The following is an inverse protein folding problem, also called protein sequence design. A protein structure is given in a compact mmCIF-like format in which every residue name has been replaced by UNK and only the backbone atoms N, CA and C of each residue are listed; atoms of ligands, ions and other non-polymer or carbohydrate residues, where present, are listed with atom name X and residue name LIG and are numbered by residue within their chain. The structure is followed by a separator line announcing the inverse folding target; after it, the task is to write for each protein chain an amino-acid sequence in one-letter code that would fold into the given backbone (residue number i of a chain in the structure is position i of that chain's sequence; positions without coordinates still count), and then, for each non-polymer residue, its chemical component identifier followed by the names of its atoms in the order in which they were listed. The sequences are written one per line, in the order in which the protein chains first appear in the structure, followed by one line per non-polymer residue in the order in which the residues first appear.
data_IF_478463427800
#
_entry.id   IF_478463427800
#
_cell.length_a   1.000
_cell.length_b   1.000
_cell.length_c   1.000
_cell.angle_alpha   90.00
_cell.angle_beta   90.00
_cell.angle_gamma   90.00
#
_symmetry.space_group_name_H-M   'P 1'
#
loop_
_entity.id
_entity.type
_entity.pdbx_description
1 polymer ?
#
# COMPACT_ATOMS: atom_id res chain seq x y z
N UNK A 1 24.56 10.19 -2.89
CA UNK A 1 25.86 10.77 -3.06
C UNK A 1 26.34 11.10 -1.43
N UNK A 2 26.13 12.69 -1.86
CA UNK A 2 26.49 13.40 -0.04
C UNK A 2 25.22 12.94 0.99
N UNK A 3 24.32 12.80 0.89
CA UNK A 3 22.95 12.29 1.81
C UNK A 3 23.60 11.03 2.49
N UNK A 4 23.92 10.48 1.60
CA UNK A 4 24.01 8.91 2.17
C UNK A 4 25.53 8.41 2.60
N UNK A 5 26.60 9.25 1.96
CA UNK A 5 27.81 9.46 2.77
C UNK A 5 27.74 10.13 4.54
N UNK A 6 26.73 11.16 4.50
CA UNK A 6 26.71 11.41 6.13
C UNK A 6 25.77 10.44 6.78
N UNK A 7 24.98 10.01 5.95
CA UNK A 7 24.07 8.55 6.62
C UNK A 7 25.33 7.51 7.15
N UNK A 8 25.65 6.82 5.93
CA UNK A 8 26.84 5.89 6.50
C UNK A 8 27.85 5.76 7.67
N UNK A 9 28.09 7.49 7.97
CA UNK A 9 28.63 8.13 9.18
C UNK A 9 28.16 8.11 10.64
N UNK A 10 26.48 7.82 10.38
CA UNK A 10 25.87 8.51 11.79
C UNK A 10 25.47 9.90 11.69
N UNK A 11 25.86 10.85 11.02
CA UNK A 11 25.91 12.26 11.01
C UNK A 11 24.38 12.36 10.44
N UNK A 12 23.54 11.87 10.88
CA UNK A 12 22.02 12.18 10.43
C UNK A 12 21.78 13.50 10.60
N UNK A 13 22.39 14.78 11.06
CA UNK A 13 22.02 15.94 11.31
C UNK A 13 22.81 16.66 10.28
N UNK A 14 23.48 16.28 9.58
CA UNK A 14 24.10 16.47 7.94
C UNK A 14 23.33 16.88 7.12
N UNK A 15 22.72 15.17 6.75
CA UNK A 15 21.94 14.84 5.90
C UNK A 15 20.78 15.01 5.58
N UNK A 16 20.17 15.65 7.14
CA UNK A 16 18.89 16.72 7.21
C UNK A 16 19.60 17.50 6.46
N UNK A 17 20.13 18.44 6.43
CA UNK A 17 20.26 19.82 6.09
C UNK A 17 20.85 20.03 4.71
N UNK A 18 21.79 18.69 4.17
CA UNK A 18 22.03 18.67 3.18
C UNK A 18 20.32 18.38 2.26
N UNK A 19 19.46 18.09 2.89
CA UNK A 19 17.94 17.67 2.10
C UNK A 19 17.18 18.93 2.07
N UNK A 20 17.28 19.61 3.44
CA UNK A 20 16.79 21.28 3.39
C UNK A 20 17.38 22.06 2.21
N UNK A 21 18.33 22.24 1.92
CA UNK A 21 19.35 23.25 1.82
C UNK A 21 18.69 22.79 0.00
N UNK A 22 18.91 21.71 -0.54
CA UNK A 22 18.35 20.58 -1.82
C UNK A 22 17.13 21.65 -2.03
N UNK A 23 16.09 21.57 -1.18
CA UNK A 23 14.44 21.59 -1.19
C UNK A 23 14.41 23.67 -1.19
N UNK A 24 15.59 24.20 -0.63
CA UNK A 24 15.47 25.79 -0.56
C UNK A 24 16.14 26.00 -2.42
N UNK A 25 16.99 25.08 -3.02
CA UNK A 25 17.21 25.85 -4.02
C UNK A 25 16.61 24.97 -5.23
N UNK A 26 15.21 24.16 -5.12
CA UNK A 26 14.54 23.47 -6.27
C UNK A 26 13.24 23.90 -5.68
N UNK A 27 12.79 24.55 -5.18
CA UNK A 27 11.71 25.12 -4.72
C UNK A 27 11.20 26.39 -4.56
N UNK A 28 10.41 27.33 -5.70
CA UNK A 28 10.59 28.68 -5.77
C UNK A 28 10.08 29.36 -4.46
N UNK A 29 9.52 28.87 -3.45
CA UNK A 29 8.77 29.17 -2.19
C UNK A 29 9.36 28.62 -1.46
N UNK A 30 10.53 28.13 -0.73
CA UNK A 30 10.21 27.10 0.10
C UNK A 30 9.86 27.39 1.37
N UNK A 31 9.58 26.62 2.85
CA UNK A 31 9.11 26.06 3.85
C UNK A 31 10.09 26.71 4.56
N UNK A 32 9.79 27.25 5.82
CA UNK A 32 11.07 27.94 6.64
C UNK A 32 11.29 26.35 7.59
N UNK A 33 12.54 26.42 7.98
CA UNK A 33 13.25 25.09 7.97
C UNK A 33 12.12 24.63 9.33
N UNK A 34 12.12 24.90 10.16
CA UNK A 34 11.29 24.29 11.54
C UNK A 34 9.57 23.80 10.95
N UNK A 35 9.07 24.42 9.78
CA UNK A 35 8.16 23.58 8.96
C UNK A 35 8.24 22.57 7.79
N UNK A 36 9.52 22.37 7.53
CA UNK A 36 10.10 21.51 6.88
C UNK A 36 10.38 20.55 7.40
N UNK A 37 11.10 20.35 9.10
CA UNK A 37 11.73 19.90 9.62
C UNK A 37 10.46 18.58 10.32
N UNK A 38 9.18 19.62 10.32
CA UNK A 38 8.03 19.13 11.06
C UNK A 38 7.06 17.88 9.79
N UNK A 39 7.35 18.36 8.55
CA UNK A 39 6.71 18.16 7.48
C UNK A 39 7.33 16.71 7.12
N UNK A 40 8.64 16.87 7.36
CA UNK A 40 9.52 15.75 7.19
C UNK A 40 9.34 14.58 8.21
N UNK A 41 9.37 14.76 9.58
CA UNK A 41 9.39 13.66 10.30
C UNK A 41 7.82 13.41 10.59
N UNK A 42 7.04 13.88 10.13
CA UNK A 42 5.48 13.52 9.89
C UNK A 42 5.56 12.39 8.74
N UNK A 43 6.15 12.97 7.38
CA UNK A 43 6.36 11.61 6.47
C UNK A 43 7.03 10.43 6.95
N UNK A 44 8.21 10.57 7.90
CA UNK A 44 9.30 9.62 8.04
C UNK A 44 8.13 8.20 8.74
N UNK A 45 7.78 9.24 9.70
CA UNK A 45 6.53 8.62 10.82
C UNK A 45 5.37 8.05 9.65
N UNK A 46 5.24 8.24 9.30
CA UNK A 46 4.06 8.36 7.98
C UNK A 46 4.55 6.62 7.22
N UNK A 47 5.89 6.68 6.31
CA UNK A 47 6.38 5.50 5.91
C UNK A 47 6.48 4.41 6.92
N UNK A 48 7.00 4.88 7.84
CA UNK A 48 7.95 3.66 8.94
C UNK A 48 6.06 2.86 9.45
N UNK A 49 5.33 3.53 9.86
CA UNK A 49 4.01 3.25 9.69
C UNK A 49 3.55 2.19 8.47
N UNK A 50 3.58 3.05 7.60
CA UNK A 50 2.75 2.62 6.05
C UNK A 50 3.85 0.88 6.13
N UNK A 51 4.63 0.59 6.26
CA UNK A 51 5.57 -0.23 6.16
C UNK A 51 5.31 -1.97 7.24
N UNK A 52 5.09 -0.76 8.66
CA UNK A 52 4.34 -1.35 9.82
C UNK A 52 3.54 -2.67 9.48
N UNK A 53 2.70 -1.61 9.03
CA UNK A 53 1.40 -2.06 8.57
C UNK A 53 1.29 -2.95 7.03
N UNK A 54 2.26 -2.60 6.04
CA UNK A 54 2.23 -3.65 4.84
C UNK A 54 2.59 -5.10 5.18
N UNK A 55 3.76 -4.99 6.33
CA UNK A 55 3.98 -6.32 7.04
C UNK A 55 3.32 -7.11 7.72
N UNK A 56 2.40 -6.62 8.46
CA UNK A 56 1.22 -7.39 8.88
C UNK A 56 0.19 -7.35 8.10
N UNK A 57 -0.48 -6.53 7.03
CA UNK A 57 -1.05 -7.06 6.24
C UNK A 57 -0.80 -8.27 5.62
N UNK A 58 0.37 -8.20 4.91
CA UNK A 58 0.97 -9.56 4.17
C UNK A 58 1.04 -10.26 5.12
N UNK A 59 1.45 -10.82 5.98
CA UNK A 59 1.28 -12.16 7.14
C UNK A 59 -0.14 -12.42 7.60
N UNK A 60 -1.37 -11.05 7.53
CA UNK A 60 -2.28 -11.62 8.10
C UNK A 60 -2.81 -12.31 6.61
N UNK A 61 -3.13 -11.86 5.73
CA UNK A 61 -3.23 -12.70 4.22
C UNK A 61 -2.91 -13.50 4.14
N UNK A 62 -1.04 -14.04 4.29
CA UNK A 62 -0.66 -14.94 3.76
C UNK A 62 -1.20 -16.22 5.13
N UNK A 63 -1.54 -16.30 5.93
CA UNK A 63 -2.09 -16.93 7.01
C UNK A 63 -3.87 -17.38 6.89
N UNK A 64 -4.49 -16.06 6.32
CA UNK A 64 -5.85 -16.26 5.85
C UNK A 64 -5.84 -16.78 4.69
N UNK A 65 -5.51 -17.29 3.85
CA UNK A 65 -4.83 -18.03 3.18
C UNK A 65 -4.37 -19.32 2.72
N UNK A 66 -3.71 -19.27 3.96
CA UNK A 66 -2.97 -20.98 4.48
C UNK A 66 -1.32 -21.06 3.05
N UNK A 67 -0.77 -19.44 2.82
CA UNK A 67 0.03 -20.05 1.93
C UNK A 67 1.12 -18.42 2.24
N UNK A 68 2.60 -19.30 2.00
CA UNK A 68 3.18 -17.89 1.65
C UNK A 68 3.10 -17.08 0.92
N UNK A 69 3.52 -15.26 1.50
CA UNK A 69 3.26 -14.20 0.33
C UNK A 69 4.93 -13.61 0.48
N UNK A 70 5.59 -13.73 -0.80
CA UNK A 70 6.99 -13.21 -0.91
C UNK A 70 6.67 -11.71 -0.68
N UNK A 71 7.55 -10.79 -0.11
CA UNK A 71 8.14 -9.42 0.37
C UNK A 71 8.88 -9.10 -0.81
N UNK A 72 8.16 -8.14 -1.73
CA UNK A 72 8.93 -7.87 -3.23
C UNK A 72 9.60 -6.49 -2.64
N UNK A 73 9.34 -5.97 -1.32
CA UNK A 73 10.94 -5.00 -1.35
C UNK A 73 11.89 -5.58 -0.58
N UNK A 74 12.36 -6.88 -0.43
CA UNK A 74 13.79 -7.45 -0.58
C UNK A 74 13.96 -8.73 -1.37
N UNK A 75 15.48 -8.57 -0.96
CA UNK A 75 15.64 -9.88 -2.26
C UNK A 75 15.48 -9.64 -3.78
N UNK A 76 15.01 -10.32 -4.66
CA UNK A 76 14.98 -10.27 -6.29
C UNK A 76 13.64 -9.65 -6.41
N UNK A 77 13.69 -8.01 -6.37
CA UNK A 77 12.46 -7.51 -6.92
C UNK A 77 11.84 -8.20 -8.47
N UNK A 78 10.65 -8.04 -8.34
CA UNK A 78 9.74 -8.64 -9.63
C UNK A 78 9.33 -7.13 -9.69
N UNK A 79 8.90 -6.86 -11.06
CA UNK A 79 8.72 -5.75 -11.48
C UNK A 79 7.83 -6.06 -12.96
N UNK A 80 6.65 -5.40 -13.42
CA UNK A 80 6.22 -5.41 -14.81
C UNK A 80 6.00 -4.01 -15.09
N UNK A 81 5.71 -4.24 -16.79
CA UNK A 81 5.49 -3.04 -17.20
C UNK A 81 4.58 -3.57 -18.33
N UNK A 82 3.07 -2.58 -18.00
CA UNK A 82 1.75 -3.01 -18.20
C UNK A 82 2.10 -2.69 -19.72
N UNK A 83 1.56 -2.86 -20.35
CA UNK A 83 0.97 -2.71 -22.23
C UNK A 83 0.55 -0.70 -22.17
N UNK A 84 0.33 -0.19 -21.05
CA UNK A 84 0.22 1.44 -21.30
C UNK A 84 1.77 1.92 -20.74
N UNK A 85 2.57 0.81 -20.92
CA UNK A 85 4.26 1.36 -21.07
C UNK A 85 4.55 1.72 -18.93
N UNK A 86 3.33 1.47 -18.11
CA UNK A 86 3.42 1.49 -16.37
C UNK A 86 4.26 0.47 -16.01
N UNK A 87 5.78 1.13 -15.57
CA UNK A 87 6.13 -0.34 -14.55
C UNK A 87 5.52 0.14 -13.30
N UNK A 88 4.98 -1.36 -12.98
CA UNK A 88 4.61 -1.38 -11.58
C UNK A 88 5.38 -2.60 -11.02
N UNK A 89 5.67 -2.32 -9.56
CA UNK A 89 6.43 -3.01 -8.29
C UNK A 89 5.11 -3.31 -7.38
N UNK A 90 4.27 -4.99 -7.45
CA UNK A 90 3.52 -5.01 -6.26
C UNK A 90 4.81 -5.14 -5.01
N UNK A 91 3.65 -4.95 -4.07
CA UNK A 91 3.93 -5.20 -2.34
C UNK A 91 4.56 -6.70 -2.02
N UNK A 92 3.80 -7.64 -2.46
CA UNK A 92 3.82 -8.72 -2.02
C UNK A 92 3.33 -9.61 -3.50
N UNK A 93 4.10 -10.84 -3.37
CA UNK A 93 3.63 -12.21 -4.53
C UNK A 93 3.58 -13.29 -4.28
N UNK A 94 2.64 -14.25 -4.59
CA UNK A 94 2.52 -15.78 -4.22
C UNK A 94 2.91 -16.28 -5.71
N UNK A 95 3.26 -17.47 -5.40
CA UNK A 95 3.49 -18.58 -6.08
C UNK A 95 2.99 -19.78 -6.33
N UNK A 96 2.29 -20.37 -7.53
CA UNK A 96 1.96 -21.86 -7.37
C UNK A 96 2.61 -22.66 -6.90
N UNK A 97 2.59 -24.00 -7.03
CA UNK A 97 3.35 -25.23 -7.12
C UNK A 97 4.29 -25.27 -8.19
N UNK A 98 3.48 -24.67 -9.40
CA UNK A 98 5.12 -24.53 -10.08
C UNK A 98 5.84 -23.35 -10.22
N UNK A 99 6.28 -22.72 -9.13
CA UNK A 99 6.63 -21.77 -8.84
C UNK A 99 6.26 -20.31 -9.74
N UNK A 100 5.54 -20.58 -10.28
CA UNK A 100 4.86 -19.64 -11.69
C UNK A 100 3.76 -18.73 -10.38
N UNK A 101 4.25 -16.82 -10.68
CA UNK A 101 3.56 -16.04 -9.83
C UNK A 101 1.98 -16.03 -10.15
N UNK A 102 0.92 -16.86 -9.37
CA UNK A 102 -0.45 -16.67 -9.23
C UNK A 102 -1.18 -15.63 -8.31
N UNK A 103 -0.49 -14.72 -7.69
CA UNK A 103 -0.73 -14.04 -6.79
C UNK A 103 -0.12 -12.60 -7.18
N UNK A 104 -0.53 -11.19 -6.61
CA UNK A 104 -0.21 -10.39 -6.85
C UNK A 104 -0.62 -9.70 -5.64
N UNK A 105 0.17 -8.73 -4.62
CA UNK A 105 -0.85 -8.62 -3.32
C UNK A 105 0.00 -7.15 -3.03
N UNK A 106 -0.83 -6.21 -2.68
CA UNK A 106 -0.86 -4.61 -2.08
C UNK A 106 -1.45 -4.68 -1.07
N UNK A 107 -0.40 -3.93 -0.22
CA UNK A 107 -1.54 -3.38 1.03
C UNK A 107 -1.67 -1.75 1.14
N UNK A 108 -2.82 -1.14 1.47
CA UNK A 108 -3.21 0.58 1.92
C UNK A 108 -3.45 0.12 3.30
N UNK A 109 -2.84 1.24 3.81
CA UNK A 109 -3.32 1.99 5.13
C UNK A 109 -3.96 3.02 5.78
N UNK A 110 -4.55 2.99 5.78
CA UNK A 110 -5.46 5.00 5.71
C UNK A 110 -5.10 5.39 7.35
N UNK A 111 -4.32 6.35 7.43
CA UNK A 111 -4.13 7.10 8.53
C UNK A 111 -5.14 8.12 9.04
N UNK A 112 -5.61 8.47 8.31
CA UNK A 112 -7.13 9.81 8.50
C UNK A 112 -8.41 9.16 8.41
N UNK A 113 -9.36 10.57 8.87
CA UNK A 113 -10.64 10.40 8.81
C UNK A 113 -11.18 11.02 7.46
N UNK A 114 -10.51 11.28 6.56
CA UNK A 114 -10.47 12.30 5.13
C UNK A 114 -10.40 11.75 4.29
N UNK A 115 -9.80 10.73 3.88
CA UNK A 115 -9.26 10.02 2.91
C UNK A 115 -9.43 8.74 3.07
N UNK A 116 -10.82 7.89 2.77
CA UNK A 116 -10.86 6.40 2.95
C UNK A 116 -11.35 5.71 1.44
N UNK A 117 -10.97 5.94 0.65
CA UNK A 117 -11.37 5.54 -0.55
C UNK A 117 -10.00 5.18 -1.05
N UNK A 118 -9.65 4.04 -1.82
CA UNK A 118 -8.58 2.94 -2.68
C UNK A 118 -9.51 3.32 -4.47
N UNK A 119 -8.18 4.18 -4.54
CA UNK A 119 -8.57 4.18 -6.67
C UNK A 119 -8.28 2.91 -7.27
N UNK A 120 -8.57 2.66 -8.34
CA UNK A 120 -8.39 1.81 -9.03
C UNK A 120 -7.50 2.35 -9.97
N UNK A 121 -5.98 2.89 -9.46
CA UNK A 121 -5.31 3.40 -10.37
C UNK A 121 -4.31 2.48 -11.27
N UNK A 122 -2.98 3.17 -12.13
CA UNK A 122 -2.40 2.68 -13.19
C UNK A 122 -2.00 1.54 -12.78
N UNK A 123 -0.65 1.77 -11.21
CA UNK A 123 -0.61 0.52 -11.07
C UNK A 123 -1.35 -0.73 -11.17
N UNK A 124 -2.87 -0.62 -9.83
CA UNK A 124 -3.44 -1.42 -9.54
C UNK A 124 -3.91 -2.01 -11.06
N UNK A 125 -3.95 -1.74 -11.99
CA UNK A 125 -4.36 -2.24 -13.31
C UNK A 125 -3.07 -2.91 -14.03
N UNK A 126 -1.80 -2.31 -13.92
CA UNK A 126 -0.69 -3.56 -14.32
C UNK A 126 -0.29 -4.30 -13.72
N UNK A 127 -0.87 -4.21 -12.00
CA UNK A 127 -0.51 -5.65 -12.05
C UNK A 127 -1.47 -6.47 -11.83
N UNK A 128 -2.78 -6.25 -12.48
CA UNK A 128 -3.60 -7.36 -13.08
C UNK A 128 -3.46 -7.92 -14.05
N UNK A 129 -3.03 -6.70 -15.17
CA UNK A 129 -2.43 -7.10 -16.23
C UNK A 129 -1.06 -8.04 -16.35
N UNK A 130 -0.31 -8.24 -15.18
CA UNK A 130 0.37 -8.92 -15.06
C UNK A 130 0.30 -10.57 -14.67
N UNK A 131 -1.00 -10.63 -13.96
CA UNK A 131 -1.75 -11.92 -14.12
C UNK A 131 -2.79 -12.60 -15.05
N UNK A 132 -3.01 -12.09 -15.99
CA UNK A 132 -3.95 -11.87 -16.70
C UNK A 132 -3.83 -13.31 -17.88
N UNK A 133 -2.28 -13.91 -18.03
CA UNK A 133 -2.24 -15.00 -18.42
C UNK A 133 -2.10 -16.07 -17.93
N UNK A 134 -2.24 -16.10 -15.99
CA UNK A 134 -1.70 -16.78 -15.19
C UNK A 134 -2.77 -17.49 -14.33
N UNK A 135 -4.05 -17.35 -14.86
CA UNK A 135 -5.35 -16.98 -13.69
C UNK A 135 -5.01 -16.69 -12.44
N UNK A 136 -4.57 -15.56 -12.24
CA UNK A 136 -4.16 -15.51 -11.32
C UNK A 136 -4.77 -14.46 -10.22
N UNK A 137 -4.79 -14.28 -8.76
CA UNK A 137 -5.87 -13.02 -8.08
C UNK A 137 -4.64 -12.15 -7.91
N UNK A 138 -5.34 -11.00 -7.77
CA UNK A 138 -5.15 -9.51 -7.71
C UNK A 138 -5.89 -9.35 -6.18
N UNK A 139 -4.77 -8.96 -5.20
CA UNK A 139 -5.22 -9.07 -3.76
C UNK A 139 -5.50 -7.52 -3.09
N UNK A 140 -6.11 -6.52 -2.66
CA UNK A 140 -5.85 -5.73 -2.41
C UNK A 140 -6.49 -5.83 -0.47
N UNK A 141 -5.33 -5.83 0.65
CA UNK A 141 -5.61 -5.94 1.70
C UNK A 141 -5.59 -4.01 2.00
N UNK A 142 -6.65 -4.09 3.02
CA UNK A 142 -6.89 -2.81 3.62
C UNK A 142 -7.10 -2.77 5.35
N UNK A 143 -6.37 -1.65 5.91
CA UNK A 143 -6.35 -1.32 6.95
C UNK A 143 -6.50 -0.01 7.39
N UNK A 144 -6.84 0.26 8.94
CA UNK A 144 -7.14 1.73 8.66
C UNK A 144 -7.12 1.91 10.67
N UNK A 145 -6.66 3.41 11.24
CA UNK A 145 -6.98 3.58 12.47
C UNK A 145 -7.87 4.05 12.93
N UNK A 146 -8.79 4.17 11.93
CA UNK A 146 -10.49 4.80 12.40
C UNK A 146 -11.20 4.08 11.56
N UNK A 147 -11.48 3.15 11.38
CA UNK A 147 -12.32 2.40 10.72
C UNK A 147 -13.87 2.23 11.04
N UNK A 148 -14.78 2.54 10.27
CA UNK A 148 -16.45 2.28 10.66
C UNK A 148 -16.82 1.43 9.09
N UNK A 149 -16.73 -0.20 9.29
CA UNK A 149 -16.57 -1.28 8.52
C UNK A 149 -18.32 -1.47 8.23
N UNK A 150 -19.36 -1.04 9.08
CA UNK A 150 -20.61 -1.05 9.02
C UNK A 150 -21.07 0.47 8.72
N UNK A 151 -20.81 1.34 8.50
CA UNK A 151 -20.86 2.57 7.93
C UNK A 151 -21.31 2.60 6.26
N UNK A 152 -22.48 3.72 6.16
CA UNK A 152 -22.82 3.78 5.00
C UNK A 152 -22.93 5.07 4.49
N UNK A 153 -21.79 5.17 3.64
CA UNK A 153 -20.88 4.14 3.19
C UNK A 153 -19.86 3.83 4.21
N UNK A 154 -18.83 2.56 4.38
CA UNK A 154 -18.41 2.15 4.92
C UNK A 154 -16.68 2.59 4.60
N UNK A 155 -16.24 2.94 5.90
CA UNK A 155 -14.61 3.49 5.63
C UNK A 155 -13.69 2.54 6.46
N UNK A 156 -12.56 2.03 6.00
CA UNK A 156 -12.00 2.69 4.31
C UNK A 156 -13.27 1.69 3.62
N UNK A 157 -13.04 2.21 2.06
CA UNK A 157 -13.37 1.23 1.13
C UNK A 157 -12.95 1.15 -0.42
N UNK A 158 -12.71 0.38 -0.82
CA UNK A 158 -12.85 0.34 -2.25
C UNK A 158 -13.59 1.39 -3.23
N UNK A 159 -13.38 2.12 -4.34
CA UNK A 159 -13.63 2.46 -5.02
C UNK A 159 -14.35 1.53 -5.93
N UNK A 160 -15.40 1.63 -6.79
CA UNK A 160 -16.57 0.51 -7.37
C UNK A 160 -15.90 -0.22 -8.14
N UNK A 161 -14.63 0.81 -9.48
CA UNK A 161 -14.06 -0.17 -10.30
C UNK A 161 -12.92 -0.86 -9.65
N UNK A 162 -12.44 -0.34 -8.76
CA UNK A 162 -11.10 -1.74 -8.26
C UNK A 162 -11.83 -2.59 -7.37
N UNK A 163 -12.83 -2.38 -6.37
CA UNK A 163 -13.65 -3.47 -5.62
C UNK A 163 -14.31 -4.77 -6.63
N UNK A 164 -14.93 -4.37 -7.75
CA UNK A 164 -15.20 -4.86 -8.81
C UNK A 164 -14.49 -6.18 -9.37
N UNK A 165 -13.34 -5.71 -9.56
CA UNK A 165 -11.92 -6.08 -10.57
C UNK A 165 -10.83 -6.40 -9.75
N UNK A 166 -11.02 -6.85 -8.34
CA UNK A 166 -10.11 -7.21 -7.22
C UNK A 166 -10.42 -7.81 -6.41
N UNK A 167 -10.05 -8.93 -5.47
CA UNK A 167 -10.61 -9.40 -4.20
C UNK A 167 -9.62 -8.53 -3.47
N UNK A 168 -10.92 -8.26 -2.47
CA UNK A 168 -10.64 -6.59 -1.10
C UNK A 168 -10.77 -7.47 0.23
N UNK A 169 -9.76 -7.47 0.76
CA UNK A 169 -9.68 -8.01 2.33
C UNK A 169 -9.63 -6.71 3.42
N UNK A 170 -10.37 -6.83 4.75
CA UNK A 170 -9.99 -5.99 5.69
C UNK A 170 -8.76 -6.32 6.91
N UNK A 171 -7.69 -6.11 6.57
CA UNK A 171 -6.97 -6.51 8.03
C UNK A 171 -6.69 -5.53 9.15
N UNK A 172 -8.01 -6.01 10.46
CA UNK A 172 -7.99 -5.33 11.93
C UNK A 172 -6.08 -5.18 12.59
N UNK A 173 -5.54 -3.57 12.13
CA UNK A 173 -4.17 -3.50 13.10
C UNK A 173 -3.74 -4.15 14.17
N UNK A 174 -5.06 -4.22 14.97
CA UNK A 174 -5.01 -4.38 16.52
C UNK A 174 -5.07 -5.79 16.60
N UNK A 175 -5.81 -7.01 15.92
CA UNK A 175 -5.31 -8.49 15.83
C UNK A 175 -4.69 -8.49 14.78
N UNK A 176 -4.51 -8.32 13.83
CA UNK A 176 -3.00 -8.84 12.77
C UNK A 176 -3.69 -9.37 12.36
N UNK A 177 -5.32 -9.66 12.15
CA UNK A 177 -5.68 -10.69 10.90
C UNK A 177 -6.34 -9.87 10.13
N UNK A 178 -7.20 -10.75 8.87
CA UNK A 178 -7.94 -10.62 7.80
C UNK A 178 -9.40 -11.20 9.13
N UNK A 179 -10.46 -9.69 8.69
CA UNK A 179 -11.52 -9.72 9.88
C UNK A 179 -12.66 -9.52 8.55
N UNK A 180 -12.72 -8.97 7.67
CA UNK A 180 -13.77 -9.10 6.31
C UNK A 180 -13.23 -9.11 5.12
N UNK A 181 -14.17 -9.29 3.90
CA UNK A 181 -13.79 -9.62 3.04
C UNK A 181 -15.04 -8.43 2.15
N UNK A 182 -14.63 -7.66 1.04
CA UNK A 182 -15.60 -6.51 0.40
C UNK A 182 -16.39 -6.98 -0.14
N UNK A 183 -17.88 -7.32 -0.22
CA UNK A 183 -18.59 -7.67 -1.37
C UNK A 183 -19.05 -6.51 -2.45
N UNK A 184 -18.92 -6.01 -3.55
CA UNK A 184 -19.33 -5.07 -3.95
C UNK A 184 -20.82 -5.31 -4.51
N UNK A 185 -21.23 -4.14 -4.23
CA UNK A 185 -22.53 -4.12 -4.66
C UNK A 185 -23.20 -2.65 -5.02
N UNK A 186 -23.12 -2.36 -6.65
CA UNK A 186 -23.23 -1.20 -7.03
C UNK A 186 -24.94 -0.20 -6.48
N UNK A 187 -25.69 -1.34 -6.37
CA UNK A 187 -27.13 -0.32 -5.19
C UNK A 187 -26.45 -0.01 -3.98
N UNK A 188 -25.90 -0.53 -3.28
CA UNK A 188 -25.32 0.25 -1.88
C UNK A 188 -24.21 1.71 -2.18
N UNK A 189 -24.73 2.73 -1.39
CA UNK A 189 -23.90 3.75 -1.18
C UNK A 189 -22.43 3.49 -0.74
N UNK A 190 -21.63 3.97 -1.85
CA UNK A 190 -20.03 3.58 -1.74
C UNK A 190 -19.39 2.20 -2.56
N UNK A 191 -20.76 1.71 -3.31
CA UNK A 191 -20.16 0.45 -3.93
C UNK A 191 -20.54 -0.63 -3.91
N UNK A 192 -20.32 -1.06 -2.18
CA UNK A 192 -20.43 -2.41 -1.35
C UNK A 192 -20.49 -2.26 0.21
N UNK A 193 -20.04 -3.55 0.62
CA UNK A 193 -19.68 -3.33 1.93
C UNK A 193 -18.87 -4.47 2.88
N UNK A 194 -18.31 -4.36 3.73
CA UNK A 194 -17.32 -4.93 4.19
C UNK A 194 -18.81 -6.41 4.97
N UNK A 195 -18.33 -7.29 4.18
CA UNK A 195 -18.69 -9.07 5.11
C UNK A 195 -17.51 -9.47 6.29
N UNK A 196 -17.61 -9.59 7.41
CA UNK A 196 -17.00 -9.96 8.22
C UNK A 196 -17.26 -12.09 7.54
N UNK A 197 -15.96 -12.33 8.03
CA UNK A 197 -15.33 -13.73 8.01
C UNK A 197 -15.78 -14.23 9.32
#
# INVERSE_FOLDING_TARGET
MKIDEAKARGDYKEADNIRYNRHCEETKEPLERKEWDVKRENLRKSQERGREEEIKGRKALGEHLNRTLEDNNSGKVVTYTSSEGHLTRPDSIGRNAKDEIDLVHDHKHKISDKEHVIHNDSQMRAEREMLEDKNGSHIVTISSDKPDLNGIPPHPRPSGPLGEKSEIYYTDPSSGKVTHKWENNTRLPGGGRWKKL
#
